data_IF_242314425127
#
_entry.id   IF_242314425127
#
_cell.length_a   1.000
_cell.length_b   1.000
_cell.length_c   1.000
_cell.angle_alpha   90.00
_cell.angle_beta   90.00
_cell.angle_gamma   90.00
#
_symmetry.space_group_name_H-M   'P 1'
#
loop_
_entity.id
_entity.type
_entity.pdbx_description
1 polymer ?
#
# COMPACT_ATOMS: atom_id res chain seq x y z
N UNK A 1 -12.56 -5.45 6.42
CA UNK A 1 -14.23 -5.68 6.51
C UNK A 1 -15.27 -5.74 8.15
N UNK A 2 -14.17 -6.37 8.76
CA UNK A 2 -15.00 -6.66 10.20
C UNK A 2 -15.48 -5.29 11.25
N UNK A 3 -14.44 -3.89 10.40
CA UNK A 3 -14.49 -3.07 11.62
C UNK A 3 -15.70 -2.41 11.30
N UNK A 4 -16.17 -1.52 10.17
CA UNK A 4 -17.22 -1.20 10.09
C UNK A 4 -18.47 -1.91 10.08
N UNK A 5 -18.67 -3.31 9.68
CA UNK A 5 -19.55 -3.65 10.36
C UNK A 5 -20.20 -3.79 11.85
N UNK A 6 -19.21 -3.81 12.32
CA UNK A 6 -18.96 -3.97 14.31
C UNK A 6 -19.76 -2.63 14.80
N UNK A 7 -19.40 -1.55 14.03
CA UNK A 7 -20.00 0.09 14.23
C UNK A 7 -21.80 -0.28 13.67
N UNK A 8 -22.09 -1.45 13.05
CA UNK A 8 -23.82 -1.89 13.10
C UNK A 8 -24.09 -1.38 14.25
N UNK A 9 -24.76 -0.15 14.44
CA UNK A 9 -25.75 -0.05 15.26
C UNK A 9 -27.28 -0.72 15.02
N UNK A 10 -27.20 -1.64 15.48
CA UNK A 10 -28.93 -2.18 15.86
C UNK A 10 -29.65 -1.13 16.92
N UNK A 11 -30.15 -0.44 16.25
CA UNK A 11 -31.21 0.41 16.97
C UNK A 11 -31.89 -0.36 17.59
N UNK A 12 -32.70 -0.53 19.06
CA UNK A 12 -33.92 -1.00 18.80
C UNK A 12 -34.67 -0.12 19.93
N UNK A 13 -35.25 1.07 19.69
CA UNK A 13 -36.29 1.68 19.83
C UNK A 13 -35.25 3.20 20.11
N UNK A 14 -34.48 3.63 21.27
CA UNK A 14 -33.99 4.69 21.44
C UNK A 14 -32.13 4.20 22.19
N UNK A 15 -32.52 2.61 22.29
CA UNK A 15 -30.51 2.26 22.40
C UNK A 15 -30.12 1.73 21.15
N UNK A 16 -28.42 1.90 21.04
CA UNK A 16 -27.90 1.99 20.32
C UNK A 16 -26.58 0.99 20.79
N UNK A 17 -26.31 -0.10 20.01
CA UNK A 17 -25.05 -0.89 20.61
C UNK A 17 -24.13 -0.73 19.43
N UNK A 18 -22.95 -0.18 20.46
CA UNK A 18 -21.55 -0.75 20.09
C UNK A 18 -20.69 -1.59 20.12
N UNK A 19 -20.14 -2.34 19.49
CA UNK A 19 -19.56 -3.85 19.21
C UNK A 19 -17.88 -3.93 19.48
N UNK A 20 -17.32 -2.67 19.41
CA UNK A 20 -15.87 -2.18 19.11
C UNK A 20 -15.33 -1.60 20.38
N UNK A 21 -16.20 -0.18 21.05
CA UNK A 21 -15.67 1.10 21.87
C UNK A 21 -15.70 0.10 23.30
N UNK A 22 -16.00 -1.01 24.01
CA UNK A 22 -15.39 -1.35 25.22
C UNK A 22 -16.49 -1.14 25.61
N UNK A 23 -18.08 -1.18 25.22
CA UNK A 23 -19.35 -0.59 25.78
C UNK A 23 -20.03 -1.81 26.08
N UNK A 24 -20.11 -2.08 27.10
CA UNK A 24 -20.62 -3.22 27.65
C UNK A 24 -22.00 -3.49 27.50
N UNK A 25 -22.83 -3.31 27.04
CA UNK A 25 -24.30 -3.06 26.64
C UNK A 25 -25.12 -2.16 25.80
N UNK A 26 -26.13 -2.04 26.05
CA UNK A 26 -27.16 -0.95 25.38
C UNK A 26 -26.45 0.33 25.92
N UNK A 27 -26.60 1.69 25.14
CA UNK A 27 -26.23 2.81 25.10
C UNK A 27 -27.59 3.73 24.90
N UNK A 28 -28.32 4.13 25.95
CA UNK A 28 -29.90 4.90 25.88
C UNK A 28 -29.64 6.60 25.14
N UNK A 29 -30.27 7.04 24.32
CA UNK A 29 -29.82 7.96 23.28
C UNK A 29 -31.03 8.96 23.74
N UNK A 30 -31.56 9.85 24.62
CA UNK A 30 -32.79 10.47 25.05
C UNK A 30 -32.64 10.89 23.93
N UNK A 31 -32.48 12.16 23.47
CA UNK A 31 -32.78 12.49 22.00
C UNK A 31 -31.95 12.64 21.11
N UNK A 32 -32.33 12.93 19.81
CA UNK A 32 -31.52 12.94 18.38
C UNK A 32 -30.51 13.77 18.66
N UNK A 33 -30.74 15.27 19.52
CA UNK A 33 -29.67 15.95 19.83
C UNK A 33 -28.28 15.73 20.79
N UNK A 34 -28.74 14.76 21.29
CA UNK A 34 -27.87 14.04 22.29
C UNK A 34 -26.69 13.32 21.31
N UNK A 35 -27.34 12.44 20.27
CA UNK A 35 -25.96 11.16 19.67
C UNK A 35 -24.96 11.55 19.87
N UNK A 36 -24.25 12.72 19.07
CA UNK A 36 -23.32 12.88 19.03
C UNK A 36 -22.57 12.69 20.44
N UNK A 37 -22.74 13.10 21.53
CA UNK A 37 -22.38 13.18 23.07
C UNK A 37 -22.41 11.98 23.39
N UNK A 38 -23.49 11.41 22.71
CA UNK A 38 -23.31 10.33 23.77
C UNK A 38 -22.91 8.93 23.42
N UNK A 39 -22.27 9.19 21.41
CA UNK A 39 -21.69 8.04 20.92
C UNK A 39 -20.61 8.23 21.41
N UNK A 40 -19.82 10.04 21.20
CA UNK A 40 -18.54 9.90 21.78
C UNK A 40 -18.32 9.37 23.30
N UNK A 41 -19.23 9.78 24.35
CA UNK A 41 -19.17 9.32 25.76
C UNK A 41 -18.50 8.09 25.90
N UNK A 42 -19.12 6.97 24.58
CA UNK A 42 -19.40 5.24 24.65
C UNK A 42 -18.07 5.01 23.60
N UNK A 43 -17.05 5.92 23.19
CA UNK A 43 -15.88 6.17 22.68
C UNK A 43 -16.14 5.71 21.20
N UNK A 44 -17.01 6.31 20.34
CA UNK A 44 -17.46 6.33 18.34
C UNK A 44 -17.43 8.07 18.59
N UNK A 45 -16.61 8.30 17.72
CA UNK A 45 -16.37 9.28 16.90
C UNK A 45 -17.34 9.66 15.51
N UNK A 46 -18.39 10.05 15.58
CA UNK A 46 -19.29 9.90 14.29
C UNK A 46 -19.43 11.04 13.62
N UNK A 47 -18.51 12.16 13.78
CA UNK A 47 -18.17 12.81 12.86
C UNK A 47 -16.84 12.60 12.33
N UNK A 48 -16.83 12.23 11.32
CA UNK A 48 -15.98 11.92 9.61
C UNK A 48 -14.55 12.55 9.86
N UNK A 49 -15.19 13.90 9.89
CA UNK A 49 -14.30 15.55 9.65
C UNK A 49 -13.45 15.96 10.74
N UNK A 50 -13.70 15.37 12.17
CA UNK A 50 -13.14 15.61 13.47
C UNK A 50 -12.41 14.26 13.37
N UNK A 51 -12.85 13.28 13.19
CA UNK A 51 -12.17 11.65 13.36
C UNK A 51 -10.83 11.85 12.23
N UNK A 52 -11.12 11.92 10.94
CA UNK A 52 -9.97 12.27 9.76
C UNK A 52 -8.83 13.80 10.32
N UNK A 53 -9.28 14.54 10.79
CA UNK A 53 -8.75 15.38 11.45
C UNK A 53 -7.42 14.94 12.70
N UNK A 54 -8.30 14.47 13.70
CA UNK A 54 -7.63 13.71 14.99
C UNK A 54 -6.50 12.65 14.23
N UNK A 55 -6.79 11.74 13.29
CA UNK A 55 -5.85 10.42 12.57
C UNK A 55 -4.74 11.62 12.43
N UNK A 56 -4.85 12.61 11.62
CA UNK A 56 -3.78 13.66 10.65
C UNK A 56 -2.92 13.82 11.97
N UNK A 57 -3.63 14.10 12.89
CA UNK A 57 -2.60 14.92 13.52
C UNK A 57 -2.06 13.61 14.73
N UNK A 58 -2.51 12.69 14.93
CA UNK A 58 -1.92 11.76 16.00
C UNK A 58 -0.82 10.79 14.77
N UNK A 59 -0.76 10.99 13.73
CA UNK A 59 0.11 10.08 12.57
C UNK A 59 1.01 11.46 12.98
N UNK A 60 1.28 12.72 12.42
CA UNK A 60 1.91 13.83 12.01
C UNK A 60 2.76 13.73 13.50
N UNK A 61 2.32 13.82 14.78
CA UNK A 61 2.84 13.95 16.20
C UNK A 61 3.86 12.95 16.16
N UNK A 62 3.46 11.76 15.86
CA UNK A 62 4.11 10.21 15.97
C UNK A 62 5.09 10.34 15.20
N UNK A 63 5.18 10.84 13.77
CA UNK A 63 6.55 10.55 13.01
C UNK A 63 7.37 11.69 13.35
N UNK A 64 6.84 12.63 13.85
CA UNK A 64 7.95 14.12 14.35
C UNK A 64 8.38 12.95 15.55
N UNK A 65 7.85 12.94 16.63
CA UNK A 65 8.38 12.54 17.58
C UNK A 65 9.51 11.38 17.33
N UNK A 66 9.30 10.83 16.29
CA UNK A 66 10.63 9.71 15.65
C UNK A 66 11.36 10.25 14.89
N UNK A 67 11.76 11.67 14.93
CA UNK A 67 12.74 11.81 13.80
C UNK A 67 11.94 12.05 12.45
N UNK A 68 11.33 12.03 12.16
CA UNK A 68 10.48 12.03 10.48
C UNK A 68 9.25 12.79 10.19
N UNK A 69 9.05 12.52 9.02
CA UNK A 69 7.85 13.06 8.69
C UNK A 69 7.15 11.75 8.23
N UNK A 70 5.56 11.17 8.60
CA UNK A 70 4.89 10.74 7.84
C UNK A 70 4.51 10.67 5.85
N UNK A 71 4.35 9.53 5.40
CA UNK A 71 3.57 9.86 3.96
C UNK A 71 2.44 10.28 3.77
N UNK A 72 1.73 11.04 4.00
CA UNK A 72 0.46 10.85 3.77
C UNK A 72 -0.35 10.68 2.40
N UNK A 73 -0.83 9.41 2.20
CA UNK A 73 -1.82 9.51 0.99
C UNK A 73 -2.98 9.39 1.30
N UNK A 74 -3.97 10.46 0.53
CA UNK A 74 -5.14 10.87 0.88
C UNK A 74 -6.13 10.00 0.82
N UNK A 75 -5.93 9.19 0.33
CA UNK A 75 -6.81 7.87 0.07
C UNK A 75 -7.00 6.78 1.23
N UNK A 76 -5.53 6.58 1.62
CA UNK A 76 -5.03 5.64 2.50
C UNK A 76 -5.39 6.25 4.07
N UNK A 77 -5.74 7.62 3.70
CA UNK A 77 -6.42 8.32 5.32
C UNK A 77 -7.86 8.58 5.11
N UNK A 78 -8.01 8.31 3.76
CA UNK A 78 -9.82 8.10 4.29
C UNK A 78 -10.07 6.97 4.23
N UNK A 79 -9.72 5.74 4.38
CA UNK A 79 -9.85 4.64 3.71
C UNK A 79 -9.83 4.07 5.48
N UNK A 80 -8.45 4.58 5.94
CA UNK A 80 -8.83 4.23 7.57
C UNK A 80 -9.55 5.22 8.17
N UNK A 81 -9.54 6.38 7.93
CA UNK A 81 -11.02 6.90 8.82
C UNK A 81 -12.41 6.53 8.64
N UNK A 82 -12.28 5.70 7.69
CA UNK A 82 -13.78 4.99 7.71
C UNK A 82 -13.69 3.26 7.95
N UNK A 83 -12.17 3.08 8.54
CA UNK A 83 -12.26 1.57 9.37
C UNK A 83 -11.95 1.91 10.65
N UNK A 84 -11.90 2.73 11.42
CA UNK A 84 -12.03 3.26 12.82
C UNK A 84 -13.47 4.10 13.15
N UNK A 85 -13.65 3.60 14.71
CA UNK A 85 -14.53 4.63 15.32
C UNK A 85 -13.95 5.78 16.45
N UNK A 86 -12.92 4.79 16.94
CA UNK A 86 -11.83 5.73 18.16
C UNK A 86 -10.46 5.34 17.79
N UNK A 87 -9.77 6.32 16.97
CA UNK A 87 -8.48 6.39 16.45
C UNK A 87 -7.40 5.78 17.72
N UNK A 88 -6.61 5.29 18.11
CA UNK A 88 -5.58 5.52 17.85
C UNK A 88 -4.22 5.35 17.62
N UNK A 89 -3.68 5.97 17.05
CA UNK A 89 -2.26 5.79 16.28
C UNK A 89 -0.67 5.30 17.25
N UNK A 90 0.23 4.29 16.15
CA UNK A 90 0.50 3.70 17.18
C UNK A 90 1.70 3.93 15.84
N UNK A 91 3.17 3.98 16.93
CA UNK A 91 4.27 3.74 15.36
C UNK A 91 5.23 2.23 16.09
N UNK A 92 5.21 1.93 15.16
CA UNK A 92 6.28 0.20 15.26
C UNK A 92 7.20 0.32 14.05
N UNK A 93 8.31 -0.51 13.83
CA UNK A 93 9.61 -0.67 13.31
C UNK A 93 9.82 -1.93 12.78
N UNK A 94 10.58 -1.99 11.62
CA UNK A 94 11.12 -3.03 10.99
C UNK A 94 12.30 -3.36 11.11
N UNK A 95 13.15 -4.16 10.92
CA UNK A 95 14.57 -4.32 10.86
C UNK A 95 15.27 -3.77 9.26
N UNK A 96 17.04 -2.84 9.64
CA UNK A 96 16.62 -1.90 9.04
C UNK A 96 17.76 -2.37 7.66
N UNK A 97 17.81 -3.85 7.52
CA UNK A 97 18.48 -4.45 7.03
C UNK A 97 17.56 -4.69 5.26
N UNK A 98 16.08 -4.31 5.33
CA UNK A 98 15.23 -4.41 4.09
C UNK A 98 15.35 -3.33 3.93
N UNK A 99 15.73 -1.77 4.17
CA UNK A 99 16.14 -0.54 3.45
C UNK A 99 17.07 -0.80 2.54
N UNK A 100 17.55 -2.16 2.41
CA UNK A 100 18.51 -2.65 1.13
C UNK A 100 17.36 -2.61 0.03
N UNK A 101 16.20 -3.29 0.22
CA UNK A 101 15.18 -3.11 -0.74
C UNK A 101 14.69 -1.82 -1.62
N UNK A 102 14.41 -2.15 -3.12
CA UNK A 102 13.53 -0.70 -3.36
C UNK A 102 12.59 -0.03 -2.78
N UNK A 103 12.21 1.02 -2.37
CA UNK A 103 11.62 1.71 -1.83
C UNK A 103 10.10 1.34 -1.84
N UNK A 104 9.75 1.24 -3.01
CA UNK A 104 8.35 0.80 -3.61
C UNK A 104 7.92 -0.69 -2.70
N UNK A 105 9.23 -1.70 -3.02
CA UNK A 105 8.73 -3.05 -2.08
C UNK A 105 8.69 -3.39 -0.75
N UNK A 106 8.79 -1.93 0.16
CA UNK A 106 8.42 -1.69 1.39
C UNK A 106 7.45 -1.03 1.41
N UNK A 107 7.08 0.25 0.75
CA UNK A 107 5.82 1.18 1.18
C UNK A 107 4.65 0.40 0.28
N UNK A 108 4.43 -0.26 -0.59
CA UNK A 108 3.46 -1.07 -0.86
C UNK A 108 2.63 -2.25 0.02
N UNK A 109 3.38 -3.20 0.63
CA UNK A 109 2.95 -3.95 1.36
C UNK A 109 2.35 -2.92 2.89
N UNK A 110 3.19 -2.10 2.96
CA UNK A 110 2.83 -1.50 3.94
C UNK A 110 1.36 -0.49 3.73
N UNK A 111 1.28 -0.17 2.52
CA UNK A 111 -0.11 0.67 2.27
C UNK A 111 -1.50 -0.11 1.57
N UNK A 112 -1.03 -0.74 0.48
CA UNK A 112 -1.77 -1.56 0.19
C UNK A 112 -2.11 -2.77 1.17
N UNK A 113 -1.23 -3.31 1.90
CA UNK A 113 -1.83 -4.61 2.88
C UNK A 113 -2.24 -4.23 4.09
N UNK A 114 -1.30 -3.54 4.70
CA UNK A 114 -1.68 -3.21 6.04
C UNK A 114 -2.54 -2.04 6.75
N UNK A 115 -2.72 -0.80 5.39
CA UNK A 115 -2.70 0.60 5.59
C UNK A 115 -2.30 1.37 6.65
N UNK A 116 -0.42 0.85 6.47
CA UNK A 116 0.37 2.09 7.21
C UNK A 116 0.79 2.72 6.51
N UNK A 117 1.41 3.79 7.88
CA UNK A 117 1.65 5.10 7.15
C UNK A 117 3.34 5.30 6.75
N UNK A 118 3.98 5.18 5.97
CA UNK A 118 5.49 4.90 5.84
C UNK A 118 6.02 6.58 6.54
N UNK A 119 7.22 6.42 7.43
CA UNK A 119 7.74 7.42 8.26
C UNK A 119 9.05 7.87 6.89
N UNK A 120 9.14 9.18 6.57
CA UNK A 120 10.53 9.87 5.79
C UNK A 120 11.54 10.50 6.52
N UNK A 121 12.62 10.40 6.57
CA UNK A 121 13.73 11.65 7.27
C UNK A 121 13.56 12.78 5.93
N UNK A 122 14.34 13.80 6.98
CA UNK A 122 14.48 15.02 6.30
C UNK A 122 14.56 15.35 4.44
N UNK A 123 15.59 14.08 3.83
CA UNK A 123 16.10 13.87 2.48
C UNK A 123 14.90 13.32 1.77
N UNK A 124 13.62 12.83 2.53
CA UNK A 124 12.73 12.02 1.62
C UNK A 124 12.94 10.74 1.49
N UNK A 125 14.43 10.00 2.18
CA UNK A 125 14.39 8.47 2.69
C UNK A 125 13.92 7.65 3.23
N UNK A 126 13.60 6.81 2.92
CA UNK A 126 12.30 5.87 4.23
C UNK A 126 13.24 5.84 5.52
N UNK A 127 12.84 5.98 6.59
CA UNK A 127 13.10 5.08 7.65
C UNK A 127 12.49 3.91 8.43
N UNK A 128 13.43 2.87 8.92
CA UNK A 128 12.80 1.83 9.25
C UNK A 128 11.45 1.58 10.39
N UNK A 129 10.44 2.84 10.09
CA UNK A 129 9.35 3.13 10.68
C UNK A 129 8.10 2.95 9.96
N UNK A 130 7.08 2.84 10.94
CA UNK A 130 6.03 3.55 9.64
C UNK A 130 5.08 3.66 11.21
N UNK A 131 3.71 3.86 11.24
CA UNK A 131 2.79 4.49 11.51
C UNK A 131 1.23 3.86 11.33
N UNK A 132 0.88 3.11 12.07
CA UNK A 132 -1.09 2.52 11.73
C UNK A 132 -2.21 3.21 12.92
N UNK A 133 -2.84 3.22 12.62
CA UNK A 133 -3.99 3.60 13.59
C UNK A 133 -5.19 2.44 13.33
N UNK A 134 -5.24 1.93 15.30
CA UNK A 134 -6.34 1.05 15.52
C UNK A 134 -7.40 1.56 16.10
N UNK A 135 -8.14 0.79 15.71
CA UNK A 135 -9.74 1.14 16.76
C UNK A 135 -9.89 1.02 17.91
N UNK A 136 -9.50 1.60 19.11
CA UNK A 136 -9.29 1.50 20.52
C UNK A 136 -8.83 2.44 20.81
N UNK A 137 -9.07 2.15 22.42
CA UNK A 137 -7.78 3.32 22.75
C UNK A 137 -6.29 2.55 23.66
N UNK A 138 -5.60 3.56 24.26
CA UNK A 138 -4.19 3.39 24.45
C UNK A 138 -3.50 2.27 25.38
N UNK A 139 -4.42 1.17 25.72
CA UNK A 139 -4.76 0.43 26.54
C UNK A 139 -3.56 -1.05 25.62
N UNK A 140 -2.85 -1.47 26.18
CA UNK A 140 -1.71 -2.72 25.43
C UNK A 140 -0.88 -2.15 24.18
N UNK A 141 -0.89 -0.95 23.80
CA UNK A 141 0.10 -0.19 22.27
C UNK A 141 1.07 -1.18 22.12
N UNK A 142 2.16 -1.94 23.49
CA UNK A 142 2.86 -2.32 23.33
C UNK A 142 3.15 -3.56 22.64
N UNK A 143 1.99 -4.48 22.86
CA UNK A 143 1.28 -5.56 22.41
C UNK A 143 1.13 -5.55 20.91
N UNK A 144 -0.15 -4.56 20.76
CA UNK A 144 -0.19 -4.06 19.51
C UNK A 144 0.77 -3.67 18.41
N UNK A 145 1.47 -3.12 18.83
CA UNK A 145 2.90 -2.86 18.12
C UNK A 145 3.40 -3.63 17.27
N UNK A 146 3.81 -4.45 18.57
CA UNK A 146 4.58 -6.16 18.46
C UNK A 146 4.15 -6.76 17.47
N UNK A 147 2.62 -7.04 17.74
CA UNK A 147 2.23 -7.62 16.23
C UNK A 147 1.96 -7.44 15.16
N UNK A 148 1.64 -5.99 15.05
CA UNK A 148 1.79 -5.26 13.42
C UNK A 148 3.20 -5.48 13.35
N UNK A 149 4.43 -5.13 14.06
CA UNK A 149 5.76 -5.66 13.47
C UNK A 149 5.95 -6.31 12.56
N UNK A 150 5.75 -7.68 13.75
CA UNK A 150 5.78 -9.02 13.61
C UNK A 150 5.01 -9.71 11.74
N UNK A 151 3.95 -9.11 11.71
CA UNK A 151 3.46 -9.07 10.29
C UNK A 151 3.81 -8.58 9.45
N UNK A 152 4.89 -7.38 9.01
CA UNK A 152 5.27 -6.38 8.45
C UNK A 152 6.30 -7.22 8.41
N UNK A 153 7.15 -7.49 9.27
CA UNK A 153 8.12 -8.72 9.34
C UNK A 153 8.23 -9.29 8.06
N UNK A 154 6.96 -10.35 8.12
CA UNK A 154 6.77 -11.11 7.37
C UNK A 154 6.73 -11.28 5.41
N UNK A 155 5.67 -9.88 5.74
CA UNK A 155 5.18 -9.92 4.38
C UNK A 155 7.04 -8.91 3.42
N UNK A 156 7.95 -8.17 4.17
CA UNK A 156 9.31 -7.77 4.01
C UNK A 156 10.28 -9.29 3.95
N UNK A 157 9.67 -9.98 4.51
CA UNK A 157 10.67 -11.20 4.50
C UNK A 157 10.31 -11.81 2.85
N UNK A 158 9.08 -12.01 2.82
CA UNK A 158 8.73 -12.42 1.55
C UNK A 158 9.12 -11.97 0.28
N UNK A 159 9.16 -10.49 0.84
CA UNK A 159 9.50 -9.65 -0.93
C UNK A 159 11.29 -9.38 -0.66
N UNK A 160 12.14 -9.40 0.35
CA UNK A 160 13.11 -9.59 0.12
C UNK A 160 13.58 -11.34 -0.55
N UNK A 161 12.98 -12.04 -0.37
CA UNK A 161 12.90 -13.64 -1.10
C UNK A 161 12.25 -13.46 -2.69
N UNK A 162 11.51 -12.91 -2.87
CA UNK A 162 11.29 -12.44 -4.76
C UNK A 162 12.29 -11.60 -5.48
N UNK A 163 12.05 -10.43 -4.26
CA UNK A 163 14.22 -9.22 -4.97
C UNK A 163 14.82 -10.29 -5.62
N UNK A 164 15.30 -11.35 -4.09
CA UNK A 164 16.73 -11.47 -4.68
C UNK A 164 17.25 -12.62 -5.47
N UNK A 165 15.39 -13.76 -5.63
CA UNK A 165 15.39 -14.64 -6.27
C UNK A 165 15.06 -14.25 -8.07
N UNK A 166 14.19 -13.25 -8.24
CA UNK A 166 13.92 -12.43 -9.63
C UNK A 166 15.79 -11.89 -9.99
N UNK A 167 16.27 -11.79 -9.26
CA UNK A 167 17.60 -11.18 -9.95
C UNK A 167 18.72 -12.13 -10.43
N UNK A 168 18.13 -13.39 -10.16
CA UNK A 168 19.41 -14.35 -10.48
C UNK A 168 19.18 -14.92 -11.99
N UNK A 169 17.65 -14.15 -12.74
CA UNK A 169 17.49 -14.20 -14.14
C UNK A 169 16.96 -12.87 -14.78
N UNK A 170 17.75 -12.14 -15.74
CA UNK A 170 17.38 -11.25 -16.36
C UNK A 170 16.46 -10.99 -16.69
N UNK A 171 15.61 -9.57 -17.07
CA UNK A 171 14.39 -9.19 -17.73
C UNK A 171 14.16 -10.07 -19.01
N UNK A 172 15.52 -9.80 -20.03
CA UNK A 172 15.17 -10.27 -21.03
C UNK A 172 15.33 -11.87 -21.25
N UNK A 173 16.12 -12.40 -20.36
CA UNK A 173 16.09 -14.00 -20.19
C UNK A 173 14.49 -14.59 -20.02
N UNK A 174 13.50 -13.65 -19.50
CA UNK A 174 11.93 -14.06 -19.24
C UNK A 174 11.00 -14.00 -20.03
N UNK A 175 11.48 -13.56 -21.12
CA UNK A 175 10.27 -13.02 -21.83
C UNK A 175 9.50 -13.89 -22.93
N UNK A 176 10.73 -15.50 -23.21
CA UNK A 176 9.97 -16.30 -23.75
C UNK A 176 8.21 -17.13 -22.32
N UNK A 177 8.83 -16.55 -20.98
CA UNK A 177 7.92 -17.00 -20.15
C UNK A 177 6.45 -16.21 -20.82
N UNK A 178 6.97 -15.14 -21.07
CA UNK A 178 5.25 -14.48 -21.05
C UNK A 178 4.17 -15.43 -22.57
N UNK A 179 4.90 -16.27 -23.18
CA UNK A 179 4.08 -17.41 -24.04
C UNK A 179 2.88 -17.81 -22.83
N UNK A 180 2.78 -17.60 -21.77
CA UNK A 180 2.14 -18.60 -20.69
C UNK A 180 1.52 -18.18 -20.32
N UNK A 181 1.21 -16.42 -20.48
CA UNK A 181 0.45 -15.47 -19.83
C UNK A 181 -1.01 -15.16 -21.12
N UNK A 182 -1.75 -15.66 -20.64
CA UNK A 182 -2.72 -15.46 -21.63
C UNK A 182 -2.91 -13.97 -21.42
N UNK A 183 -3.42 -13.24 -22.87
CA UNK A 183 -3.77 -12.02 -23.13
C UNK A 183 -4.62 -11.53 -22.78
N UNK A 184 -5.45 -11.99 -23.82
CA UNK A 184 -6.72 -11.97 -24.50
C UNK A 184 -6.96 -13.15 -25.23
N UNK A 185 -8.09 -14.09 -25.42
CA UNK A 185 -9.07 -14.83 -26.59
C UNK A 185 -9.16 -13.82 -28.02
N UNK A 186 -8.20 -14.61 -28.94
CA UNK A 186 -8.01 -13.75 -30.41
C UNK A 186 -6.80 -13.05 -30.60
N UNK A 187 -6.31 -12.59 -29.18
CA UNK A 187 -5.27 -11.81 -29.30
C UNK A 187 -3.97 -12.53 -28.52
N UNK A 188 -3.90 -13.56 -28.74
CA UNK A 188 -2.61 -14.01 -27.80
C UNK A 188 -2.28 -14.27 -26.82
N UNK A 189 -1.19 -14.25 -26.33
CA UNK A 189 -0.70 -14.28 -24.97
C UNK A 189 0.17 -12.73 -24.66
N UNK A 190 1.07 -12.95 -23.70
CA UNK A 190 1.32 -11.22 -23.44
C UNK A 190 2.88 -11.10 -24.32
N UNK A 191 3.32 -12.52 -24.82
CA UNK A 191 4.41 -12.20 -25.33
C UNK A 191 4.00 -11.80 -26.79
N UNK A 192 3.23 -12.12 -27.53
CA UNK A 192 2.51 -11.35 -28.88
C UNK A 192 2.02 -10.41 -28.49
N UNK A 193 1.57 -9.86 -27.26
CA UNK A 193 1.33 -8.36 -26.88
C UNK A 193 2.59 -7.41 -27.04
N UNK A 194 3.94 -8.04 -26.72
CA UNK A 194 5.07 -7.04 -26.31
C UNK A 194 5.40 -7.29 -27.88
N UNK A 195 5.39 -7.78 -28.34
CA UNK A 195 5.34 -8.06 -30.04
C UNK A 195 5.07 -6.64 -30.99
N UNK A 196 3.60 -6.38 -30.57
CA UNK A 196 2.84 -5.64 -31.15
C UNK A 196 2.97 -4.32 -31.28
N UNK A 197 3.44 -4.06 -29.10
CA UNK A 197 3.83 -2.75 -28.97
C UNK A 197 4.86 -2.46 -29.67
N UNK A 198 6.40 -3.25 -29.70
CA UNK A 198 7.35 -2.56 -30.38
C UNK A 198 6.53 -2.39 -31.71
N UNK A 199 5.93 -3.16 -32.57
CA UNK A 199 5.35 -2.43 -33.92
C UNK A 199 5.06 -1.05 -33.96
N UNK A 200 3.62 -1.09 -33.03
CA UNK A 200 3.32 0.23 -32.70
C UNK A 200 4.31 1.12 -31.88
N UNK A 201 4.98 1.09 -31.38
CA UNK A 201 6.01 2.17 -31.04
C UNK A 201 7.03 2.30 -31.92
N UNK A 202 7.47 1.60 -32.72
CA UNK A 202 7.88 2.10 -34.12
C UNK A 202 7.22 3.14 -35.35
N UNK A 203 6.24 2.45 -35.20
CA UNK A 203 5.19 3.20 -36.42
C UNK A 203 4.51 4.94 -35.42
N UNK A 204 4.65 4.86 -34.28
CA UNK A 204 3.73 6.12 -33.65
C UNK A 204 5.38 7.28 -33.89
N UNK A 205 6.60 6.60 -33.48
CA UNK A 205 7.85 7.39 -33.37
C UNK A 205 7.98 8.10 -35.10
N UNK A 206 7.59 7.24 -35.64
CA UNK A 206 7.80 7.32 -37.34
C UNK A 206 6.74 8.61 -37.07
N UNK A 207 5.32 8.54 -37.30
CA UNK A 207 4.35 9.24 -37.56
C UNK A 207 4.26 10.29 -36.69
N UNK A 208 4.90 10.52 -35.65
CA UNK A 208 5.09 11.67 -34.91
C UNK A 208 6.18 12.29 -34.75
N UNK A 209 7.15 12.04 -35.44
CA UNK A 209 8.45 12.52 -35.63
C UNK A 209 9.23 12.76 -34.68
N UNK A 210 9.15 12.06 -33.52
CA UNK A 210 9.71 12.37 -32.31
C UNK A 210 11.40 11.79 -32.88
N UNK A 211 12.49 12.93 -31.37
CA UNK A 211 13.80 12.15 -31.25
C UNK A 211 14.56 11.30 -30.67
N UNK A 212 13.53 10.19 -30.36
CA UNK A 212 13.69 9.32 -29.15
C UNK A 212 14.92 8.01 -30.14
N UNK A 213 15.52 7.74 -29.79
CA UNK A 213 16.48 6.71 -29.99
C UNK A 213 15.30 5.30 -30.30
N UNK A 214 15.92 4.56 -31.64
CA UNK A 214 15.19 3.40 -31.85
C UNK A 214 15.04 2.45 -31.56
N UNK A 215 16.35 2.32 -31.27
CA UNK A 215 16.64 1.06 -30.42
C UNK A 215 16.16 0.99 -28.39
N UNK A 216 16.20 2.04 -28.17
CA UNK A 216 15.78 2.39 -26.64
C UNK A 216 14.29 2.57 -26.82
N UNK A 217 13.34 2.84 -28.00
CA UNK A 217 12.37 2.45 -28.02
C UNK A 217 11.76 1.30 -28.07
N UNK A 218 12.53 0.55 -28.81
CA UNK A 218 12.41 -0.66 -28.72
C UNK A 218 12.47 -1.66 -27.82
N UNK A 219 13.88 -1.68 -26.85
CA UNK A 219 14.12 -2.33 -25.94
C UNK A 219 12.86 -1.70 -24.93
N UNK A 220 12.51 -0.78 -24.37
CA UNK A 220 11.39 -0.69 -24.20
C UNK A 220 10.14 -1.10 -24.23
N UNK A 221 9.64 -0.90 -24.75
CA UNK A 221 8.32 -2.02 -25.71
C UNK A 221 8.37 -3.36 -25.51
N UNK A 222 9.47 -3.60 -25.93
CA UNK A 222 9.58 -5.07 -25.29
C UNK A 222 10.03 -5.64 -24.14
N UNK A 223 10.28 -4.99 -23.60
CA UNK A 223 10.65 -5.33 -22.37
C UNK A 223 9.59 -4.78 -21.15
N UNK A 224 8.74 -3.94 -21.09
CA UNK A 224 7.78 -3.46 -20.42
C UNK A 224 6.44 -4.38 -19.73
N UNK A 225 6.06 -5.33 -20.04
CA UNK A 225 5.56 -6.45 -19.47
C UNK A 225 6.31 -7.29 -18.76
N UNK A 226 7.79 -8.05 -19.25
CA UNK A 226 8.52 -8.73 -18.75
C UNK A 226 8.48 -9.22 -17.10
N UNK A 227 8.38 -8.37 -16.52
CA UNK A 227 7.97 -8.02 -14.94
C UNK A 227 6.69 -9.11 -14.29
N UNK A 228 5.85 -9.07 -15.44
CA UNK A 228 4.60 -9.88 -14.97
C UNK A 228 5.05 -11.55 -14.41
N UNK A 229 5.80 -11.84 -15.04
CA UNK A 229 6.20 -13.47 -14.88
C UNK A 229 7.80 -13.15 -13.33
N UNK A 230 7.87 -12.13 -13.18
CA UNK A 230 9.01 -12.36 -12.01
C UNK A 230 8.17 -12.61 -10.34
N UNK A 231 8.86 -13.42 -9.55
CA UNK A 231 7.81 -13.57 -8.51
C UNK A 231 7.68 -12.76 -7.72
N UNK A 232 7.86 -11.46 -7.82
CA UNK A 232 7.37 -10.08 -7.23
C UNK A 232 6.57 -9.92 -7.51
N UNK A 233 5.96 -9.83 -8.74
CA UNK A 233 4.64 -8.83 -9.37
C UNK A 233 4.11 -10.26 -9.57
N UNK A 234 3.89 -11.35 -9.33
CA UNK A 234 2.95 -12.71 -8.85
C UNK A 234 2.67 -12.42 -7.35
N UNK A 235 3.42 -12.23 -6.57
CA UNK A 235 3.00 -11.56 -5.06
C UNK A 235 2.51 -10.65 -4.82
N UNK A 236 3.10 -9.39 -5.08
CA UNK A 236 2.35 -7.96 -5.06
C UNK A 236 2.33 -7.35 -6.71
N UNK A 237 1.03 -7.43 -6.77
CA UNK A 237 0.84 -7.33 -8.13
C UNK A 237 0.94 -5.79 -8.55
N UNK A 238 0.76 -4.56 -7.57
CA UNK A 238 0.55 -3.51 -7.31
C UNK A 238 2.32 -3.27 -7.87
N UNK A 239 3.35 -3.72 -7.77
CA UNK A 239 4.71 -3.58 -8.23
C UNK A 239 5.06 -3.98 -9.59
N UNK A 240 3.44 -4.25 -10.46
CA UNK A 240 3.98 -4.67 -11.76
C UNK A 240 4.49 -3.03 -12.74
N UNK A 241 5.10 -3.16 -13.55
CA UNK A 241 5.67 -1.57 -14.37
C UNK A 241 7.13 -1.35 -13.29
N UNK A 242 6.49 -0.66 -11.95
CA UNK A 242 7.94 -0.64 -10.51
C UNK A 242 8.68 -1.48 -10.85
N UNK A 243 8.43 -2.79 -10.70
CA UNK A 243 9.48 -3.90 -10.58
C UNK A 243 10.03 -4.31 -12.25
N UNK A 244 9.71 -4.02 -13.09
CA UNK A 244 10.17 -3.97 -14.59
C UNK A 244 11.44 -2.67 -14.90
N UNK A 245 10.69 -1.85 -14.40
CA UNK A 245 11.93 -0.63 -14.39
C UNK A 245 13.35 -0.90 -12.88
N UNK A 246 12.86 -1.34 -11.72
CA UNK A 246 14.38 -1.64 -10.77
C UNK A 246 14.80 -2.73 -11.56
N UNK A 247 14.40 -3.51 -12.27
CA UNK A 247 15.37 -5.28 -12.47
C UNK A 247 15.78 -4.48 -13.69
N UNK A 248 15.31 -3.54 -14.72
CA UNK A 248 15.92 -3.53 -16.34
C UNK A 248 16.91 -2.83 -15.94
N UNK A 249 16.92 -1.37 -14.72
CA UNK A 249 18.51 -0.83 -14.37
C UNK A 249 19.52 -1.40 -14.02
N UNK A 250 19.04 -2.67 -13.10
CA UNK A 250 19.50 -3.68 -12.45
C UNK A 250 20.42 -4.81 -13.41
N UNK A 251 19.95 -4.75 -14.40
CA UNK A 251 20.38 -5.76 -15.76
C UNK A 251 21.34 -5.22 -16.72
N UNK A 252 21.27 -3.77 -16.27
CA UNK A 252 22.11 -2.59 -17.10
C UNK A 252 21.76 -2.31 -18.28
N UNK A 253 20.26 -2.37 -18.28
CA UNK A 253 19.83 -1.23 -19.11
C UNK A 253 19.96 0.42 -19.09
N UNK A 254 19.51 0.81 -20.06
CA UNK A 254 19.98 2.62 -19.93
C UNK A 254 18.40 3.08 -19.10
N UNK A 255 18.61 3.94 -18.58
CA UNK A 255 17.71 4.55 -18.02
C UNK A 255 16.35 5.26 -18.85
N UNK A 256 16.43 5.16 -19.81
CA UNK A 256 15.69 5.81 -21.15
C UNK A 256 15.09 4.75 -21.31
N UNK A 257 15.15 3.66 -20.96
CA UNK A 257 14.36 2.30 -21.43
C UNK A 257 13.61 2.09 -19.99
#
# INVERSE_FOLDING_TARGET
SQGLLSAALSKVGNKVYSALAGVKGAVEIPSAGDYKKVMYDNFVMVDQDERRALILQQIKDLAAQNGGEAEINADLLEEVNYLVEWPTALCGKFEEKFLSLPKECIITPMREHQRYFPVLDEDGNLLNKFITVRNGGSEHLDIVTHGNERVLRARLSDAEFFFNEDRAIKLEDRLEKLKTVSFQEGLGNMYDKSERLVKMAEMLRFAINTPVDEEELRRCALLCKTDLVTGMVIEFTELQGVMGREYALLDGEKPEV
#
